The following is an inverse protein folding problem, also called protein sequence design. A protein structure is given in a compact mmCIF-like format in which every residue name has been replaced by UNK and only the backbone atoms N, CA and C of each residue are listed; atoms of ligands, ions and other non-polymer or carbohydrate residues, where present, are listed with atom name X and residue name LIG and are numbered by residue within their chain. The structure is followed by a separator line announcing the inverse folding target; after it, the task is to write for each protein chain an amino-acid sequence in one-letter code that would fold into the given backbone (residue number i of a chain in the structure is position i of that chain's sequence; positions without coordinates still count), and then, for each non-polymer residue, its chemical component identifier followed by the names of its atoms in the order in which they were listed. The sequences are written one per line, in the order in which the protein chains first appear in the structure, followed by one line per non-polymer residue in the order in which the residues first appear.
data_IF_696383548767
#
_entry.id   IF_696383548767
#
_cell.length_a   1.000
_cell.length_b   1.000
_cell.length_c   1.000
_cell.angle_alpha   90.00
_cell.angle_beta   90.00
_cell.angle_gamma   90.00
#
_symmetry.space_group_name_H-M   'P 1'
#
loop_
_entity.id
_entity.type
_entity.pdbx_description
1 polymer ?
#
# COMPACT_ATOMS: atom_id res chain seq x y z
N UNK A 1 23.54 -25.46 3.69
CA UNK A 1 22.86 -24.59 2.54
C UNK A 1 22.80 -23.53 3.05
N UNK A 2 23.52 -22.83 4.40
CA UNK A 2 23.60 -21.18 4.62
C UNK A 2 24.52 -20.41 4.19
N UNK A 3 25.19 -20.52 3.44
CA UNK A 3 26.73 -20.17 2.97
C UNK A 3 27.26 -20.48 1.22
N UNK A 4 25.89 -19.60 0.63
CA UNK A 4 26.14 -19.83 -0.40
C UNK A 4 25.26 -18.02 -1.21
N UNK A 5 26.62 -17.22 -1.93
CA UNK A 5 25.38 -15.79 -2.21
C UNK A 5 24.33 -16.06 -2.50
N UNK A 6 23.46 -16.61 -3.05
CA UNK A 6 21.84 -16.47 -3.28
C UNK A 6 21.58 -16.45 -1.74
N UNK A 7 21.42 -17.01 -1.36
CA UNK A 7 21.09 -17.10 -0.07
C UNK A 7 21.38 -15.88 0.96
N UNK A 8 22.67 -15.09 0.89
CA UNK A 8 23.05 -13.49 1.17
C UNK A 8 22.93 -12.80 0.40
N UNK A 9 22.33 -12.84 -0.26
CA UNK A 9 22.08 -11.79 -1.47
C UNK A 9 19.88 -11.84 -1.35
N UNK A 10 19.24 -12.89 -1.12
CA UNK A 10 17.78 -13.14 -0.90
C UNK A 10 17.70 -12.46 0.56
N UNK A 11 18.87 -12.61 1.31
CA UNK A 11 18.58 -12.52 3.06
C UNK A 11 18.48 -11.08 2.91
N UNK A 12 19.69 -9.99 2.58
CA UNK A 12 19.37 -8.96 1.91
C UNK A 12 18.25 -7.90 1.46
N UNK A 13 17.81 -8.55 0.31
CA UNK A 13 16.80 -7.93 -0.49
C UNK A 13 15.53 -8.75 0.81
N UNK A 14 15.34 -9.37 1.61
CA UNK A 14 14.13 -9.47 2.49
C UNK A 14 14.33 -8.50 3.44
N UNK A 15 15.62 -8.05 3.97
CA UNK A 15 15.71 -7.15 5.01
C UNK A 15 14.99 -5.84 4.61
N UNK A 16 15.75 -5.58 3.16
CA UNK A 16 15.86 -4.41 2.62
C UNK A 16 13.97 -3.88 2.00
N UNK A 17 12.85 -4.67 1.68
CA UNK A 17 12.12 -4.86 1.32
C UNK A 17 11.09 -5.00 2.70
N UNK A 18 10.89 -5.76 3.72
CA UNK A 18 10.55 -5.39 4.95
C UNK A 18 10.67 -4.47 5.32
N UNK A 19 11.91 -3.90 5.64
CA UNK A 19 12.31 -2.05 5.87
C UNK A 19 11.57 -1.14 5.44
N UNK A 20 11.20 -1.36 4.01
CA UNK A 20 10.36 -0.06 2.95
C UNK A 20 8.85 -0.48 3.75
N UNK A 21 8.19 -1.63 3.97
CA UNK A 21 7.30 -1.90 4.16
C UNK A 21 6.60 -1.76 5.33
N UNK A 22 7.77 -2.09 6.43
CA UNK A 22 7.58 -1.90 7.79
C UNK A 22 6.81 -1.02 8.60
N UNK A 23 6.41 0.34 7.86
CA UNK A 23 5.78 1.75 8.83
C UNK A 23 4.05 1.12 8.28
N UNK A 24 3.83 0.87 6.98
CA UNK A 24 2.79 0.77 6.41
C UNK A 24 2.24 -0.48 7.03
N UNK A 25 2.87 -1.78 7.08
CA UNK A 25 2.34 -2.94 7.53
C UNK A 25 2.25 -2.48 9.01
N UNK A 26 2.80 -1.89 10.17
CA UNK A 26 2.34 -1.42 11.13
C UNK A 26 0.99 -0.59 11.30
N UNK A 27 0.96 0.31 10.65
CA UNK A 27 -0.22 1.44 10.59
C UNK A 27 -1.33 0.42 10.11
N UNK A 28 -1.41 -0.45 9.41
CA UNK A 28 -2.64 -1.25 8.82
C UNK A 28 -2.83 -2.04 10.07
N UNK A 29 -2.06 -2.11 10.71
CA UNK A 29 -2.54 -3.25 12.22
C UNK A 29 -3.10 -2.50 13.22
N UNK A 30 -3.03 -1.41 13.15
CA UNK A 30 -3.75 -0.56 14.24
C UNK A 30 -5.02 -0.74 14.12
N UNK A 31 -5.29 -1.01 15.42
CA UNK A 31 -7.18 -0.67 15.58
C UNK A 31 -7.71 0.57 15.39
N UNK A 32 -6.96 1.64 15.47
CA UNK A 32 -7.41 3.51 15.49
C UNK A 32 -7.30 3.94 14.74
N UNK A 33 -7.04 3.63 13.46
CA UNK A 33 -6.56 3.80 12.31
C UNK A 33 -6.88 4.93 11.89
N UNK A 34 -5.72 6.12 11.47
CA UNK A 34 -6.39 6.76 10.44
C UNK A 34 -5.54 7.02 9.06
N UNK A 35 -7.35 6.71 8.21
CA UNK A 35 -7.40 6.20 6.78
C UNK A 35 -6.46 7.41 6.32
N UNK A 36 -6.06 8.29 6.22
CA UNK A 36 -5.21 9.23 5.32
C UNK A 36 -4.53 9.10 5.39
N UNK A 37 -3.41 8.93 7.19
CA UNK A 37 -1.97 8.48 7.42
C UNK A 37 -1.80 7.27 6.72
N UNK A 38 -2.70 6.44 6.59
CA UNK A 38 -2.86 5.08 5.96
C UNK A 38 -2.13 5.11 4.54
N UNK A 39 -3.33 5.84 4.05
CA UNK A 39 -3.22 6.05 2.14
C UNK A 39 -1.77 7.01 2.06
N UNK A 40 -1.44 7.64 3.15
CA UNK A 40 -0.20 8.40 2.81
C UNK A 40 1.10 7.51 2.82
N UNK A 41 1.01 6.23 3.93
CA UNK A 41 1.95 5.59 3.63
C UNK A 41 1.90 4.70 2.56
N UNK A 42 1.02 4.56 2.49
CA UNK A 42 0.85 3.51 0.91
C UNK A 42 1.58 3.93 -0.42
N UNK A 43 1.26 5.68 -0.65
CA UNK A 43 2.20 6.27 -1.50
C UNK A 43 3.30 5.90 -1.31
N UNK A 44 3.96 6.75 -0.07
CA UNK A 44 5.27 6.60 0.47
C UNK A 44 6.12 5.23 -0.14
N UNK A 45 5.53 3.74 0.49
CA UNK A 45 5.91 2.64 0.20
C UNK A 45 5.84 2.18 -1.47
N UNK A 46 4.72 2.76 -1.82
CA UNK A 46 5.18 2.58 -3.70
C UNK A 46 6.30 3.31 -4.10
N UNK A 47 6.34 4.71 -3.67
CA UNK A 47 7.12 5.36 -4.10
C UNK A 47 8.83 4.92 -3.84
N UNK A 48 9.18 4.63 -2.49
CA UNK A 48 10.13 3.66 -2.31
C UNK A 48 10.68 2.36 -2.92
N UNK A 49 10.00 1.71 -3.18
CA UNK A 49 9.95 0.12 -3.82
C UNK A 49 10.06 0.54 -5.07
N UNK A 50 9.22 1.24 -5.82
CA UNK A 50 9.70 1.90 -7.05
C UNK A 50 11.49 2.45 -7.22
N UNK A 51 11.94 3.50 -7.17
CA UNK A 51 13.14 4.01 -6.80
C UNK A 51 13.93 3.65 -6.15
N UNK A 52 14.06 2.35 -5.43
CA UNK A 52 14.28 0.69 -5.07
C UNK A 52 15.72 0.10 -6.33
N UNK A 53 13.96 0.44 -6.94
CA UNK A 53 13.95 -1.07 -8.33
C UNK A 53 14.94 0.28 -9.07
N UNK A 54 15.29 0.84 -9.11
CA UNK A 54 15.64 2.04 -10.36
C UNK A 54 17.45 2.49 -9.75
N UNK A 55 17.30 2.57 -8.64
CA UNK A 55 18.75 3.17 -8.08
C UNK A 55 19.39 2.08 -7.29
N UNK A 56 18.99 1.38 -6.52
CA UNK A 56 19.38 0.69 -5.25
C UNK A 56 20.09 -0.84 -5.49
N UNK A 57 20.20 -1.17 -6.66
CA UNK A 57 20.91 -2.52 -7.10
C UNK A 57 22.39 -2.31 -6.73
N UNK A 58 23.27 -1.18 -7.32
CA UNK A 58 24.23 -1.34 -6.64
C UNK A 58 24.93 -0.92 -5.71
N UNK A 59 24.33 -0.27 -4.69
CA UNK A 59 24.94 -0.09 -3.29
C UNK A 59 24.05 -1.39 -2.66
N UNK A 60 23.14 -2.71 -2.63
CA UNK A 60 22.74 -3.28 -2.29
C UNK A 60 23.74 -4.58 -2.80
N UNK A 61 24.39 -4.34 -3.96
CA UNK A 61 25.12 -5.75 -4.56
C UNK A 61 26.90 -5.36 -3.96
N UNK A 62 27.87 -4.88 -3.88
CA UNK A 62 28.27 -3.69 -2.98
C UNK A 62 27.99 -4.11 -1.26
N UNK A 63 27.27 -4.26 -1.00
CA UNK A 63 26.43 -4.24 0.69
C UNK A 63 26.81 -5.78 1.00
N UNK A 64 26.16 -7.05 -0.35
CA UNK A 64 26.07 -7.97 -0.02
C UNK A 64 27.18 -8.78 -0.23
N UNK A 65 28.36 -8.17 -1.60
CA UNK A 65 29.62 -8.44 -1.60
C UNK A 65 30.33 -8.38 -0.70
N UNK A 66 30.95 -6.99 -0.04
CA UNK A 66 31.71 -6.94 1.68
C UNK A 66 30.98 -7.92 2.27
N UNK A 67 29.33 -8.48 2.62
CA UNK A 67 29.54 -9.72 3.75
C UNK A 67 29.89 -10.89 3.28
N UNK A 68 29.81 -11.13 1.82
CA UNK A 68 30.60 -12.46 1.30
C UNK A 68 31.84 -12.63 1.47
N UNK A 69 32.66 -11.37 1.51
CA UNK A 69 34.06 -11.77 1.10
C UNK A 69 34.48 -11.57 3.18
N UNK A 70 33.98 -10.72 3.92
CA UNK A 70 34.05 -11.28 5.49
C UNK A 70 33.70 -12.34 5.88
N UNK A 71 33.12 -13.23 5.27
CA UNK A 71 32.48 -14.87 5.64
C UNK A 71 32.98 -15.54 5.10
N UNK A 72 34.39 -15.61 4.14
CA UNK A 72 34.70 -16.48 2.83
C UNK A 72 33.56 -17.35 2.17
N UNK A 73 32.47 -16.41 1.61
CA UNK A 73 31.68 -16.85 0.88
C UNK A 73 32.08 -16.81 -0.55
N UNK A 74 31.91 -17.69 -1.48
CA UNK A 74 32.61 -17.57 -3.00
C UNK A 74 31.28 -16.68 -3.63
N UNK A 75 31.98 -15.62 -4.20
CA UNK A 75 31.18 -14.94 -5.33
C UNK A 75 31.05 -14.68 -6.40
N UNK A 76 29.97 -15.69 -7.28
CA UNK A 76 29.75 -15.35 -8.81
C UNK A 76 30.74 -14.06 -9.60
N UNK A 77 30.99 -14.87 -10.63
CA UNK A 77 31.31 -14.15 -11.68
C UNK A 77 30.11 -13.87 -12.05
N UNK A 78 29.72 -11.92 -12.48
CA UNK A 78 28.94 -11.89 -12.79
C UNK A 78 28.90 -11.46 -14.52
N UNK A 79 30.03 -11.54 -15.25
CA UNK A 79 30.17 -11.63 -16.70
C UNK A 79 29.62 -13.17 -16.93
N UNK A 80 30.08 -14.36 -16.36
CA UNK A 80 29.84 -15.58 -16.43
C UNK A 80 28.15 -16.05 -17.10
N UNK A 81 28.39 -16.82 -17.49
CA UNK A 81 27.01 -17.60 -18.06
C UNK A 81 26.32 -18.17 -16.56
N UNK A 82 24.97 -17.38 -16.60
CA UNK A 82 24.35 -17.91 -15.61
C UNK A 82 23.82 -19.65 -16.17
N UNK A 83 23.74 -20.41 -15.82
CA UNK A 83 23.21 -22.15 -15.76
C UNK A 83 22.09 -22.20 -15.25
N UNK A 84 20.68 -22.20 -15.85
CA UNK A 84 19.42 -22.35 -14.87
C UNK A 84 19.46 -24.16 -14.82
N UNK A 85 18.80 -24.93 -13.82
CA UNK A 85 18.78 -25.79 -13.39
C UNK A 85 17.53 -26.51 -13.83
N UNK A 86 17.04 -27.50 -14.23
CA UNK A 86 15.57 -27.66 -14.68
C UNK A 86 15.61 -28.52 -13.01
N UNK A 87 13.82 -28.96 -12.78
CA UNK A 87 13.55 -29.90 -11.56
C UNK A 87 14.21 -31.36 -11.16
N UNK A 88 14.95 -31.43 -12.02
CA UNK A 88 15.75 -32.56 -12.68
C UNK A 88 17.27 -32.36 -11.86
N UNK A 89 17.34 -31.15 -11.79
CA UNK A 89 19.45 -30.86 -11.43
C UNK A 89 19.73 -30.53 -12.89
N UNK A 90 19.08 -30.49 -14.00
CA UNK A 90 19.90 -30.63 -15.22
C UNK A 90 19.62 -29.50 -15.68
N UNK A 91 21.19 -28.70 -16.73
CA UNK A 91 21.27 -27.98 -17.49
C UNK A 91 20.54 -27.33 -18.49
N UNK A 92 19.78 -26.26 -18.52
CA UNK A 92 18.53 -25.98 -19.47
C UNK A 92 19.23 -24.87 -20.08
N UNK A 93 20.17 -25.50 -21.30
CA UNK A 93 20.36 -24.65 -22.65
C UNK A 93 19.35 -23.99 -23.91
N UNK A 94 18.39 -24.23 -23.26
CA UNK A 94 17.44 -23.49 -24.20
C UNK A 94 16.99 -22.53 -23.87
N UNK A 95 18.29 -21.41 -24.42
CA UNK A 95 17.68 -19.77 -24.19
C UNK A 95 19.06 -19.19 -24.29
N UNK A 96 19.22 -17.61 -24.76
CA UNK A 96 20.13 -16.90 -24.80
C UNK A 96 21.30 -17.25 -23.73
N UNK A 97 22.55 -16.70 -24.09
CA UNK A 97 23.33 -16.81 -22.98
C UNK A 97 23.10 -15.72 -21.90
N UNK A 98 22.44 -15.92 -21.18
CA UNK A 98 22.48 -14.98 -19.70
C UNK A 98 23.33 -14.62 -18.95
N UNK A 99 23.74 -13.55 -18.48
CA UNK A 99 25.08 -13.68 -17.46
C UNK A 99 24.24 -13.67 -16.04
N UNK A 100 25.34 -13.79 -15.20
CA UNK A 100 24.76 -14.23 -13.62
C UNK A 100 24.48 -11.88 -13.15
N UNK A 101 24.91 -11.15 -13.57
CA UNK A 101 24.31 -9.71 -13.42
C UNK A 101 22.79 -9.91 -13.59
N UNK A 102 22.77 -10.31 -15.01
CA UNK A 102 21.26 -10.18 -15.62
C UNK A 102 20.13 -10.90 -14.52
N UNK A 103 20.60 -12.35 -14.50
CA UNK A 103 20.11 -13.14 -13.56
C UNK A 103 19.67 -12.31 -12.42
N UNK A 104 20.76 -11.91 -11.29
CA UNK A 104 20.28 -11.83 -9.92
C UNK A 104 20.05 -9.95 -9.89
N UNK A 105 19.94 -9.13 -11.06
CA UNK A 105 19.72 -7.79 -11.12
C UNK A 105 18.68 -7.53 -11.55
N UNK A 106 18.16 -8.38 -12.65
CA UNK A 106 16.64 -8.07 -13.41
C UNK A 106 15.88 -9.09 -13.18
N UNK A 107 16.20 -10.72 -13.48
CA UNK A 107 15.48 -11.42 -13.28
C UNK A 107 14.97 -12.12 -11.69
N UNK A 108 15.88 -11.83 -10.27
CA UNK A 108 15.66 -11.55 -9.11
C UNK A 108 15.06 -10.49 -8.51
N UNK A 109 16.48 -9.63 -8.66
CA UNK A 109 16.17 -8.49 -7.81
C UNK A 109 14.76 -6.90 -8.34
N UNK A 110 14.76 -7.07 -9.44
CA UNK A 110 13.66 -6.15 -10.51
C UNK A 110 12.34 -7.17 -9.88
N UNK A 111 12.42 -8.10 -10.17
CA UNK A 111 11.54 -8.97 -10.56
C UNK A 111 10.61 -9.26 -8.69
N UNK A 112 11.34 -9.26 -8.15
CA UNK A 112 11.14 -9.53 -6.54
C UNK A 112 10.28 -8.28 -6.54
N UNK A 113 10.88 -6.66 -6.93
CA UNK A 113 10.41 -5.95 -6.52
C UNK A 113 8.87 -4.98 -6.82
N UNK A 114 9.20 -5.83 -8.60
CA UNK A 114 7.97 -5.49 -9.24
C UNK A 114 6.47 -6.43 -8.91
N UNK A 115 6.76 -7.14 -8.16
CA UNK A 115 5.64 -8.44 -8.01
C UNK A 115 5.24 -7.59 -6.39
N UNK A 116 5.81 -7.01 -5.60
CA UNK A 116 5.75 -6.21 -3.93
C UNK A 116 4.74 -4.88 -4.59
N UNK A 117 5.45 -3.96 -5.73
CA UNK A 117 4.44 -2.80 -6.68
C UNK A 117 3.56 -3.43 -6.71
N UNK A 118 3.01 -4.97 -7.50
CA UNK A 118 1.45 -5.15 -8.55
C UNK A 118 1.20 -5.42 -6.98
N UNK A 119 1.48 -6.42 -6.14
CA UNK A 119 0.45 -6.63 -4.99
C UNK A 119 0.13 -5.35 -4.17
N UNK A 120 0.92 -3.85 -3.98
CA UNK A 120 0.67 -3.31 -3.47
C UNK A 120 -0.57 -2.53 -4.06
N UNK A 121 -0.13 -2.67 -5.54
CA UNK A 121 -1.36 -2.22 -6.57
C UNK A 121 -2.64 -2.77 -6.42
N UNK A 122 -2.46 -4.25 -6.98
CA UNK A 122 -4.02 -4.30 -6.84
C UNK A 122 -4.73 -4.57 -5.06
N UNK A 123 -4.13 -4.36 -4.09
CA UNK A 123 -4.73 -3.83 -2.98
C UNK A 123 -4.84 -2.76 -2.63
N UNK A 124 -4.36 -1.81 -2.93
CA UNK A 124 -4.49 -0.45 -2.82
C UNK A 124 -4.80 0.21 -4.63
N UNK A 125 -5.39 -0.61 -5.16
CA UNK A 125 -5.54 0.47 -6.61
C UNK A 125 -6.12 2.05 -6.28
N UNK A 126 -5.55 2.75 -7.55
CA UNK A 126 -6.08 4.06 -7.12
C UNK A 126 -7.45 4.75 -6.75
N UNK A 127 -8.31 3.57 -7.58
CA UNK A 127 -10.25 3.99 -7.16
C UNK A 127 -10.25 3.34 -5.59
N UNK A 128 -9.40 2.24 -4.97
CA UNK A 128 -9.67 1.65 -3.63
C UNK A 128 -8.99 3.12 -2.55
N UNK A 129 -7.94 3.37 -3.30
CA UNK A 129 -7.51 4.77 -2.23
C UNK A 129 -8.22 5.78 -2.01
N UNK A 130 -8.82 6.41 -3.60
CA UNK A 130 -9.71 7.36 -3.86
C UNK A 130 -11.23 7.25 -2.59
N UNK A 131 -11.64 6.07 -3.27
CA UNK A 131 -12.69 5.69 -2.07
C UNK A 131 -12.46 5.80 -0.44
N UNK A 132 -11.09 5.19 0.22
CA UNK A 132 -10.73 5.63 1.78
C UNK A 132 -10.65 6.62 1.85
N UNK A 133 -9.62 7.83 0.90
CA UNK A 133 -9.87 8.84 1.56
C UNK A 133 -11.12 9.44 1.39
N UNK A 134 -11.88 9.28 0.56
CA UNK A 134 -13.51 9.97 0.26
C UNK A 134 -14.00 9.64 1.86
N UNK A 135 -13.94 8.32 2.17
CA UNK A 135 -14.94 7.94 3.56
C UNK A 135 -13.82 8.69 4.90
N UNK A 136 -12.52 8.88 4.80
CA UNK A 136 -12.44 9.48 5.49
C UNK A 136 -12.81 10.92 6.25
N UNK A 137 -13.24 11.63 5.39
CA UNK A 137 -13.77 12.79 5.56
C UNK A 137 -15.59 12.72 6.41
N UNK A 138 -15.64 11.60 6.40
CA UNK A 138 -16.64 11.15 7.78
C UNK A 138 -16.35 11.26 9.12
N UNK A 139 -15.12 11.10 9.07
CA UNK A 139 -14.21 11.13 10.67
C UNK A 139 -15.14 12.01 11.02
N UNK A 140 -15.68 11.88 12.55
CA UNK A 140 -16.08 12.52 13.95
C UNK A 140 -14.90 13.30 14.66
N UNK A 141 -13.25 12.97 14.53
CA UNK A 141 -12.49 13.16 15.23
C UNK A 141 -12.44 14.83 14.90
N UNK A 142 -11.74 15.65 15.73
CA UNK A 142 -11.96 17.29 15.92
C UNK A 142 -13.19 17.69 15.96
N UNK A 143 -14.28 17.34 15.57
CA UNK A 143 -15.69 17.83 15.57
C UNK A 143 -16.05 17.52 14.05
N UNK A 144 -15.59 16.76 13.59
CA UNK A 144 -15.64 16.71 11.62
C UNK A 144 -14.66 17.73 11.00
N UNK A 145 -13.49 17.84 11.58
CA UNK A 145 -12.59 18.62 10.59
C UNK A 145 -11.93 18.67 9.39
N UNK A 146 -12.00 16.91 9.34
CA UNK A 146 -11.71 16.26 7.40
C UNK A 146 -13.33 16.26 6.80
N UNK A 147 -14.33 17.05 7.18
CA UNK A 147 -15.18 16.90 6.35
C UNK A 147 -15.19 17.84 5.47
N UNK A 148 -15.24 17.39 4.11
CA UNK A 148 -14.92 17.48 2.84
C UNK A 148 -16.70 17.34 1.67
N UNK A 149 -17.16 18.14 1.52
CA UNK A 149 -18.06 18.04 0.74
C UNK A 149 -18.16 16.87 -1.01
N UNK A 150 -17.12 18.22 -1.60
CA UNK A 150 -16.72 17.24 -2.55
C UNK A 150 -16.51 16.12 -2.61
N UNK A 151 -15.85 15.53 -1.60
CA UNK A 151 -14.96 13.87 -1.41
C UNK A 151 -16.32 13.17 -1.11
N UNK A 152 -17.63 13.63 -0.16
CA UNK A 152 -18.91 13.08 -0.47
C UNK A 152 -19.20 13.07 -1.65
N UNK A 153 -19.58 13.98 -2.56
CA UNK A 153 -20.20 13.69 -3.65
C UNK A 153 -19.69 12.72 -4.60
N UNK A 154 -18.15 12.58 -4.52
CA UNK A 154 -17.66 11.66 -4.90
C UNK A 154 -17.42 10.25 -4.32
N UNK A 155 -17.81 10.16 -3.34
CA UNK A 155 -17.94 8.76 -2.79
C UNK A 155 -19.74 8.40 -2.91
N UNK A 156 -20.41 9.03 -3.30
CA UNK A 156 -21.56 8.63 -4.04
C UNK A 156 -21.48 8.46 -5.04
N UNK A 157 -20.41 8.91 -5.76
CA UNK A 157 -20.33 8.58 -7.31
C UNK A 157 -20.20 7.42 -7.72
N UNK A 158 -19.21 6.89 -6.81
CA UNK A 158 -18.65 5.57 -6.63
C UNK A 158 -20.11 4.24 -6.64
N UNK A 159 -21.25 4.47 -5.98
CA UNK A 159 -22.17 3.43 -6.09
C UNK A 159 -23.37 4.03 -6.76
N UNK A 160 -23.52 4.21 -8.23
CA UNK A 160 -24.37 4.65 -9.70
C UNK A 160 -25.93 3.77 -9.28
N UNK A 161 -25.89 2.80 -8.38
CA UNK A 161 -26.65 2.01 -8.52
C UNK A 161 -27.95 2.39 -7.06
N UNK A 162 -27.60 2.76 -6.11
CA UNK A 162 -27.70 3.33 -4.96
C UNK A 162 -27.84 4.96 -5.13
N UNK A 163 -27.90 5.53 -5.75
CA UNK A 163 -27.53 7.23 -5.69
C UNK A 163 -27.81 7.39 -7.31
N UNK A 164 -29.00 8.08 -7.60
CA UNK A 164 -28.96 8.20 -8.81
C UNK A 164 -29.07 9.58 -9.44
N UNK A 165 -28.91 10.40 -9.98
CA UNK A 165 -27.66 11.77 -10.28
C UNK A 165 -29.28 12.94 -9.40
N UNK A 166 -30.29 12.32 -9.60
CA UNK A 166 -31.10 13.42 -8.75
C UNK A 166 -31.21 13.06 -7.24
N UNK A 167 -30.67 11.88 -6.54
CA UNK A 167 -30.17 11.62 -5.05
C UNK A 167 -28.87 12.08 -5.08
N UNK A 168 -27.73 12.49 -5.87
CA UNK A 168 -26.36 13.25 -5.73
C UNK A 168 -26.67 14.99 -5.61
N UNK A 169 -28.02 15.33 -6.56
CA UNK A 169 -28.21 16.55 -6.02
C UNK A 169 -28.79 17.09 -4.90
N UNK A 170 -29.61 16.24 -4.54
CA UNK A 170 -30.76 16.30 -3.32
C UNK A 170 -29.62 16.23 -2.11
N UNK A 171 -28.32 15.35 -2.04
CA UNK A 171 -27.32 15.29 -1.15
C UNK A 171 -26.51 16.50 -0.99
N UNK A 172 -26.22 17.18 -1.95
CA UNK A 172 -25.43 18.34 -2.31
C UNK A 172 -26.21 19.46 -1.35
N UNK A 173 -27.47 19.55 -1.61
CA UNK A 173 -28.01 20.42 -0.93
C UNK A 173 -28.33 20.00 0.71
N UNK A 174 -28.37 18.75 0.83
CA UNK A 174 -28.63 18.30 2.58
C UNK A 174 -27.24 18.33 3.17
N UNK A 175 -26.25 18.00 2.90
CA UNK A 175 -24.72 17.99 3.47
C UNK A 175 -24.25 19.01 3.90
N UNK A 176 -25.13 20.24 3.82
CA UNK A 176 -24.35 21.36 4.08
C UNK A 176 -25.18 21.83 6.28
N UNK A 177 -26.40 21.30 6.06
CA UNK A 177 -27.60 21.36 6.80
C UNK A 177 -27.08 20.04 7.38
N UNK A 178 -26.92 19.05 7.16
CA UNK A 178 -25.92 17.73 8.03
C UNK A 178 -24.94 18.04 9.03
N UNK A 179 -23.95 18.44 8.01
CA UNK A 179 -22.75 19.16 8.93
C UNK A 179 -22.70 20.19 10.06
N UNK A 180 -23.82 20.83 10.13
CA UNK A 180 -24.24 21.85 10.77
C UNK A 180 -25.26 21.14 12.60
N UNK A 181 -25.56 20.54 11.66
CA UNK A 181 -26.75 19.86 12.78
C UNK A 181 -25.70 19.03 13.40
N UNK A 182 -24.65 17.96 12.94
CA UNK A 182 -23.86 16.98 13.72
C UNK A 182 -22.96 17.83 14.46
N UNK A 183 -22.33 19.00 14.22
CA UNK A 183 -21.17 19.68 14.69
C UNK A 183 -21.91 20.16 16.37
N UNK A 184 -23.19 21.01 15.87
CA UNK A 184 -24.19 21.33 16.74
C UNK A 184 -24.19 20.80 18.17
N UNK A 185 -24.37 19.60 17.73
CA UNK A 185 -25.24 18.29 18.94
C UNK A 185 -23.70 17.61 19.16
N UNK A 186 -24.23 18.16 20.95
CA UNK A 186 -23.44 17.49 21.56
C UNK A 186 -23.04 16.27 21.60
N UNK A 187 -24.14 15.25 21.47
CA UNK A 187 -24.16 13.73 20.82
C UNK A 187 -23.15 13.08 20.08
N UNK A 188 -22.65 13.56 19.48
CA UNK A 188 -21.64 13.27 18.18
C UNK A 188 -20.54 14.23 18.28
N UNK A 189 -20.14 14.46 19.90
CA UNK A 189 -19.01 15.11 19.67
C UNK A 189 -17.22 14.46 19.98
N UNK A 190 -17.93 13.05 20.72
CA UNK A 190 -16.57 12.08 21.21
C UNK A 190 -17.38 10.50 20.73
N UNK A 191 -16.96 10.68 19.42
CA UNK A 191 -17.24 9.40 18.34
C UNK A 191 -15.63 8.91 18.13
N UNK A 192 -16.10 7.78 18.40
CA UNK A 192 -14.50 6.48 18.40
C UNK A 192 -13.77 6.34 16.76
N UNK A 193 -14.74 6.57 16.07
CA UNK A 193 -14.92 6.04 14.42
C UNK A 193 -16.31 5.80 13.98
N UNK A 194 -16.48 5.74 12.57
CA UNK A 194 -17.64 5.79 11.93
C UNK A 194 -18.54 4.67 11.87
N UNK A 195 -18.02 3.65 13.23
CA UNK A 195 -19.21 2.38 13.43
C UNK A 195 -19.88 3.72 14.66
N UNK A 196 -19.28 3.93 15.50
CA UNK A 196 -19.85 5.04 16.32
C UNK A 196 -21.16 6.20 16.04
N UNK A 197 -20.72 6.84 14.66
CA UNK A 197 -21.40 7.53 14.49
C UNK A 197 -22.27 6.77 13.41
N UNK A 198 -22.15 5.98 12.77
CA UNK A 198 -23.25 5.24 12.38
C UNK A 198 -24.36 4.57 13.06
N UNK A 199 -23.90 4.28 14.50
CA UNK A 199 -25.13 3.74 15.45
C UNK A 199 -25.74 4.94 16.13
N UNK A 200 -24.60 6.31 16.29
CA UNK A 200 -25.27 7.56 16.69
C UNK A 200 -26.49 8.17 16.01
N UNK A 201 -26.55 7.99 14.50
CA UNK A 201 -27.26 8.70 13.85
C UNK A 201 -28.56 7.53 13.71
N UNK A 202 -28.75 6.46 14.07
CA UNK A 202 -29.58 5.72 14.02
C UNK A 202 -30.78 6.05 15.75
N UNK A 203 -29.32 6.02 16.43
CA UNK A 203 -30.34 6.44 18.03
C UNK A 203 -30.94 7.54 18.00
N UNK A 204 -30.33 8.76 17.49
CA UNK A 204 -31.32 9.59 17.49
C UNK A 204 -32.27 9.84 16.07
N UNK A 205 -32.66 9.24 15.37
CA UNK A 205 -33.18 9.09 14.04
C UNK A 205 -32.78 9.77 13.01
N UNK A 206 -31.52 10.42 13.14
CA UNK A 206 -30.87 11.13 12.18
C UNK A 206 -30.86 10.51 10.38
N UNK A 207 -30.73 9.19 10.89
CA UNK A 207 -30.63 8.49 9.57
C UNK A 207 -32.23 8.50 8.43
N UNK A 208 -33.23 8.74 9.08
CA UNK A 208 -34.34 9.18 8.80
C UNK A 208 -34.42 10.70 7.99
N UNK A 209 -33.79 11.51 8.70
CA UNK A 209 -33.82 13.38 8.25
C UNK A 209 -32.69 13.65 7.13
N UNK A 210 -32.19 13.00 6.74
CA UNK A 210 -30.79 12.84 6.32
C UNK A 210 -30.37 11.71 5.44
N UNK A 211 -30.37 11.53 4.19
CA UNK A 211 -30.31 10.27 3.29
C UNK A 211 -28.82 9.39 3.53
#
# INVERSE_FOLDING_TARGET
MMHCFDFVLNLHMMKFILGISNELSHALQRRDQDIVNAMDLVRVCRYRLQASRDDRWDSLFEEVCNFCDQHSIDIPNMNDTFIRFDSRGRPVRKGPTLTNLHHYRYDLFCDVIDLQLQELGDRFSEASTELLLCIACLSSRDSFSAFEKKKLLRLAEFYPRDFSPLDVCILTDQLESYIFDVRSNALFKELNGLGDLAEKLVKTKKHKVFP
#
